data_IF_457040053084
#
_entry.id   IF_457040053084
#
_cell.length_a   1.000
_cell.length_b   1.000
_cell.length_c   1.000
_cell.angle_alpha   90.00
_cell.angle_beta   90.00
_cell.angle_gamma   90.00
#
_symmetry.space_group_name_H-M   'P 1'
#
loop_
_entity.id
_entity.type
_entity.pdbx_description
1 polymer ?
#
# COMPACT_ATOMS: atom_id res chain seq x y z
N UNK A 1 -19.58 24.10 8.28
CA UNK A 1 -17.76 24.66 7.78
C UNK A 1 -17.68 22.76 8.57
N UNK A 2 -17.45 22.27 7.05
CA UNK A 2 -16.90 21.11 6.86
C UNK A 2 -15.08 20.75 7.47
N UNK A 3 -15.31 19.73 8.71
CA UNK A 3 -13.54 19.49 9.25
C UNK A 3 -13.11 18.47 7.76
N UNK A 4 -12.56 18.86 6.93
CA UNK A 4 -11.87 17.74 6.21
C UNK A 4 -10.57 17.85 5.91
N UNK A 5 -9.80 18.30 7.23
CA UNK A 5 -8.76 18.25 7.08
C UNK A 5 -7.72 17.51 7.79
N UNK A 6 -8.15 16.30 8.79
CA UNK A 6 -7.70 15.35 9.52
C UNK A 6 -7.79 14.19 8.54
N UNK A 7 -8.01 13.89 7.64
CA UNK A 7 -8.22 12.58 7.02
C UNK A 7 -6.87 12.73 5.97
N UNK A 8 -7.33 14.40 5.30
CA UNK A 8 -6.17 14.14 4.22
C UNK A 8 -4.39 14.01 4.98
N UNK A 9 -4.42 14.78 6.46
CA UNK A 9 -2.91 14.69 7.07
C UNK A 9 -2.99 13.26 7.42
N UNK A 10 -3.93 12.07 7.51
CA UNK A 10 -3.28 10.73 7.88
C UNK A 10 -3.21 9.98 6.52
N UNK A 11 -3.91 10.42 5.57
CA UNK A 11 -3.25 10.03 4.43
C UNK A 11 -1.98 9.96 3.83
N UNK A 12 -1.17 11.33 4.31
CA UNK A 12 -0.32 12.08 3.82
C UNK A 12 1.01 11.28 5.00
N UNK A 13 0.47 10.90 6.29
CA UNK A 13 1.51 10.52 7.19
C UNK A 13 1.85 8.91 6.66
N UNK A 14 0.55 7.94 6.17
CA UNK A 14 0.83 7.29 5.42
C UNK A 14 1.39 6.92 4.49
N UNK A 15 1.26 7.54 3.57
CA UNK A 15 1.89 7.47 2.32
C UNK A 15 3.58 7.74 2.99
N UNK A 16 3.76 8.80 3.44
CA UNK A 16 5.20 9.29 3.92
C UNK A 16 6.24 8.10 4.45
N UNK A 17 5.55 7.32 5.52
CA UNK A 17 5.54 6.43 6.26
C UNK A 17 6.23 5.15 5.74
N UNK A 18 5.54 4.90 4.25
CA UNK A 18 5.60 3.57 3.51
C UNK A 18 6.63 3.91 2.36
N UNK A 19 6.67 5.27 2.17
CA UNK A 19 7.52 5.73 0.98
C UNK A 19 8.97 5.56 1.81
N UNK A 20 9.49 6.62 3.27
CA UNK A 20 10.42 6.05 3.98
C UNK A 20 11.00 4.98 3.97
N UNK A 21 10.12 3.89 4.20
CA UNK A 21 10.71 2.69 4.27
C UNK A 21 11.16 1.98 3.38
N UNK A 22 9.99 1.97 1.96
CA UNK A 22 10.58 1.35 0.73
C UNK A 22 12.18 1.53 0.72
N UNK A 23 11.53 3.21 0.06
CA UNK A 23 13.30 4.12 -0.34
C UNK A 23 14.66 3.46 0.71
N UNK A 24 14.38 3.23 1.60
CA UNK A 24 15.23 2.48 2.90
C UNK A 24 15.57 1.62 2.49
N UNK A 25 14.69 0.29 2.26
CA UNK A 25 15.14 -1.06 2.15
C UNK A 25 15.01 -1.81 0.40
N UNK A 26 14.94 -0.78 0.25
CA UNK A 26 14.15 -1.57 -1.77
C UNK A 26 14.15 0.01 -2.70
N UNK A 27 15.56 0.78 -2.60
CA UNK A 27 15.88 1.92 -3.51
C UNK A 27 15.12 1.62 -5.28
N UNK A 28 14.42 2.67 -5.41
CA UNK A 28 14.31 2.25 -6.64
C UNK A 28 12.67 0.92 -7.60
N UNK A 29 12.52 0.20 -6.04
CA UNK A 29 11.07 0.03 -6.18
C UNK A 29 9.64 0.51 -6.23
N UNK A 30 9.94 2.08 -5.78
CA UNK A 30 8.58 2.55 -5.32
C UNK A 30 8.38 3.28 -7.15
N UNK A 31 9.71 3.96 -7.60
CA UNK A 31 9.34 3.88 -9.08
C UNK A 31 9.14 3.21 -10.14
N UNK A 32 9.78 2.15 -10.05
CA UNK A 32 9.17 1.01 -11.21
C UNK A 32 7.91 0.57 -10.80
N UNK A 33 7.41 0.49 -9.24
CA UNK A 33 5.84 0.35 -9.02
C UNK A 33 4.69 1.45 -9.56
N UNK A 34 5.42 2.65 -9.34
CA UNK A 34 4.74 4.06 -10.20
C UNK A 34 4.63 3.72 -11.36
N UNK A 35 5.74 3.20 -12.45
CA UNK A 35 5.39 3.09 -13.55
C UNK A 35 4.12 2.24 -14.27
N UNK A 36 4.39 1.11 -13.60
CA UNK A 36 3.31 0.04 -13.51
C UNK A 36 1.71 0.80 -13.20
N UNK A 37 1.70 0.86 -12.02
CA UNK A 37 0.18 1.77 -11.71
C UNK A 37 -0.11 2.94 -12.03
N UNK A 38 1.10 3.50 -12.87
CA UNK A 38 0.45 5.08 -13.81
C UNK A 38 -0.39 4.41 -15.04
N UNK A 39 0.48 3.21 -15.69
CA UNK A 39 0.18 2.83 -16.86
C UNK A 39 -1.28 1.81 -16.43
N UNK A 40 -1.66 1.13 -15.97
CA UNK A 40 -2.82 0.49 -16.09
C UNK A 40 -3.60 1.17 -14.96
N UNK A 41 -3.32 1.97 -14.37
CA UNK A 41 -4.49 2.40 -13.01
C UNK A 41 -4.39 4.11 -13.36
N UNK A 42 -3.72 4.86 -14.13
CA UNK A 42 -3.43 6.20 -13.49
C UNK A 42 -3.30 7.04 -12.72
N UNK A 43 -2.48 5.92 -11.93
CA UNK A 43 -2.57 6.78 -10.27
C UNK A 43 -0.90 6.04 -9.69
N UNK A 44 -0.40 6.77 -8.43
CA UNK A 44 0.77 5.99 -7.65
C UNK A 44 0.59 5.01 -7.35
N UNK A 45 0.79 4.32 -6.95
CA UNK A 45 1.01 2.58 -6.30
C UNK A 45 0.18 3.27 -4.55
N UNK A 46 1.03 4.12 -4.32
CA UNK A 46 1.02 4.43 -2.95
C UNK A 46 -0.59 5.32 -3.10
N UNK A 47 -0.79 5.89 -3.98
CA UNK A 47 -2.50 6.51 -3.82
C UNK A 47 -3.60 5.39 -4.08
N UNK A 48 -2.97 4.54 -5.27
CA UNK A 48 -3.55 3.24 -5.13
C UNK A 48 -4.19 2.75 -4.10
N UNK A 49 -2.68 2.28 -3.01
CA UNK A 49 -3.06 1.66 -2.35
C UNK A 49 -3.91 1.81 -1.12
N UNK A 50 -4.18 3.21 -0.81
CA UNK A 50 -5.26 3.77 0.23
C UNK A 50 -6.15 3.92 -0.02
N UNK A 51 -6.85 4.25 -1.71
CA UNK A 51 -8.16 4.38 -2.03
C UNK A 51 -8.13 2.76 -2.27
N UNK A 52 -7.85 1.83 -2.54
CA UNK A 52 -7.93 0.08 -2.95
C UNK A 52 -7.39 -0.60 -3.00
N UNK A 53 -6.58 -0.34 -1.35
CA UNK A 53 -5.33 -2.09 -1.03
C UNK A 53 -5.68 -3.28 -2.10
N UNK A 54 -6.85 -3.90 -2.59
CA UNK A 54 -7.04 -5.15 -3.06
C UNK A 54 -6.89 -4.67 -4.21
N UNK A 55 -7.29 -3.70 -5.07
CA UNK A 55 -6.17 -3.46 -6.74
C UNK A 55 -4.68 -3.29 -5.95
N UNK A 56 -4.14 -2.78 -5.45
CA UNK A 56 -2.65 -2.18 -5.40
C UNK A 56 -1.76 -3.53 -5.36
N UNK A 57 -2.54 -4.53 -4.19
CA UNK A 57 -2.10 -6.38 -4.06
C UNK A 57 -2.45 -6.81 -5.57
N UNK A 58 -3.57 -6.72 -6.23
CA UNK A 58 -3.59 -6.98 -7.23
C UNK A 58 -2.80 -6.99 -9.11
N UNK A 59 -2.05 -5.74 -8.77
CA UNK A 59 -0.98 -5.39 -9.16
C UNK A 59 -0.12 -5.63 -8.59
N UNK A 60 0.63 -5.84 -7.71
CA UNK A 60 1.85 -6.91 -6.94
C UNK A 60 1.47 -8.23 -7.92
N UNK A 61 0.38 -9.13 -7.38
CA UNK A 61 0.55 -10.09 -8.05
C UNK A 61 0.50 -10.46 -9.85
N UNK A 62 0.11 -9.41 -10.64
CA UNK A 62 -0.18 -9.50 -11.74
C UNK A 62 1.68 -8.87 -12.34
N UNK A 63 2.38 -8.45 -11.47
CA UNK A 63 3.85 -7.83 -11.84
C UNK A 63 4.81 -9.30 -11.48
N UNK A 64 4.71 -9.88 -10.14
CA UNK A 64 5.80 -10.85 -9.64
C UNK A 64 4.65 -12.12 -10.32
N UNK A 65 3.91 -12.48 -10.56
CA UNK A 65 2.85 -13.83 -10.62
C UNK A 65 2.76 -14.90 -9.49
N UNK A 66 3.25 -14.49 -8.58
CA UNK A 66 3.49 -15.58 -7.36
C UNK A 66 2.41 -14.63 -5.67
N UNK A 67 1.98 -15.52 -5.81
CA UNK A 67 0.96 -15.04 -4.63
C UNK A 67 1.81 -15.12 -3.08
N UNK A 68 2.44 -15.36 -3.10
CA UNK A 68 3.43 -15.44 -1.38
C UNK A 68 4.15 -14.09 -2.11
N UNK A 69 4.69 -14.22 -2.87
CA UNK A 69 5.67 -12.91 -3.27
C UNK A 69 4.72 -11.65 -3.68
N UNK A 70 3.70 -11.49 -3.45
CA UNK A 70 2.89 -10.22 -3.53
C UNK A 70 2.52 -10.39 -2.17
N UNK A 71 2.01 -11.35 -1.55
CA UNK A 71 1.47 -11.02 -0.50
C UNK A 71 2.77 -10.60 0.84
N UNK A 72 3.89 -11.38 0.54
CA UNK A 72 5.15 -10.68 1.20
C UNK A 72 5.25 -9.25 1.13
N UNK A 73 6.07 -8.79 -0.43
CA UNK A 73 5.68 -7.67 -0.23
C UNK A 73 4.61 -6.44 -0.04
N UNK A 74 3.50 -7.00 -0.25
CA UNK A 74 2.32 -6.11 1.00
C UNK A 74 2.65 -5.94 1.93
N UNK A 75 2.73 -7.47 2.86
CA UNK A 75 2.76 -6.95 3.96
C UNK A 75 3.90 -6.85 4.81
N UNK A 76 5.04 -6.46 3.88
CA UNK A 76 6.71 -6.11 4.48
C UNK A 76 6.56 -4.73 4.43
N UNK A 77 6.58 -4.62 3.11
CA UNK A 77 6.78 -3.23 2.50
C UNK A 77 5.68 -2.21 2.85
N UNK A 78 4.79 -2.46 2.31
CA UNK A 78 3.63 -1.27 2.44
C UNK A 78 2.97 -1.44 4.11
N UNK A 79 2.47 -2.55 4.55
CA UNK A 79 1.74 -2.83 6.01
C UNK A 79 2.59 -2.56 7.51
N UNK A 80 3.29 -3.36 7.35
CA UNK A 80 4.14 -3.32 8.23
C UNK A 80 4.61 -2.05 8.83
N UNK A 81 5.84 -1.26 8.15
CA UNK A 81 5.63 0.04 8.63
C UNK A 81 4.64 1.02 9.36
N UNK A 82 3.42 0.83 9.08
CA UNK A 82 2.25 1.17 9.73
C UNK A 82 2.45 1.13 10.90
N UNK A 83 3.05 -0.22 11.49
CA UNK A 83 3.49 -0.20 13.28
C UNK A 83 3.79 0.72 13.86
N UNK A 84 4.33 1.83 13.09
CA UNK A 84 5.08 2.38 13.51
C UNK A 84 4.22 4.35 14.00
N UNK A 85 3.30 3.90 13.30
CA UNK A 85 1.97 5.09 13.17
C UNK A 85 1.50 4.82 14.96
N UNK A 86 1.33 5.98 15.58
CA UNK A 86 0.53 6.69 17.03
C UNK A 86 -1.04 5.72 16.89
N UNK A 87 -1.43 5.31 16.04
CA UNK A 87 -2.64 4.71 15.77
C UNK A 87 -2.86 3.28 14.99
N UNK A 88 -2.82 2.64 15.82
CA UNK A 88 -2.67 0.97 15.58
C UNK A 88 -4.28 0.40 14.69
N UNK A 89 -4.87 1.31 14.46
CA UNK A 89 -6.37 0.83 13.71
C UNK A 89 -5.94 1.12 12.23
N UNK A 90 -4.79 1.98 11.90
CA UNK A 90 -4.52 2.25 10.52
C UNK A 90 -3.77 0.71 10.36
N UNK A 91 -2.70 0.07 11.30
CA UNK A 91 -2.12 -1.00 10.75
C UNK A 91 -3.23 -2.00 10.58
N UNK A 92 -3.93 -2.08 11.35
CA UNK A 92 -5.28 -3.31 11.66
C UNK A 92 -5.74 -3.10 10.53
N UNK A 93 -6.71 -2.31 10.44
CA UNK A 93 -6.96 -1.99 9.10
C UNK A 93 -6.65 -2.63 7.45
N UNK A 94 -4.86 -1.91 7.41
CA UNK A 94 -4.38 -2.72 5.76
C UNK A 94 -4.38 -4.02 6.33
N UNK A 95 -3.79 -4.67 7.30
CA UNK A 95 -3.81 -6.36 7.52
C UNK A 95 -5.27 -6.72 6.92
N UNK A 96 -6.57 -6.04 7.95
CA UNK A 96 -7.63 -7.11 7.63
C UNK A 96 -8.21 -7.07 5.97
N UNK A 97 -7.53 -5.68 5.57
CA UNK A 97 -8.07 -5.53 4.07
C UNK A 97 -7.14 -6.52 2.91
N UNK A 98 -5.77 -6.82 3.78
CA UNK A 98 -4.98 -7.82 2.93
C UNK A 98 -5.63 -9.33 3.13
N UNK A 99 -6.08 -9.13 4.36
CA UNK A 99 -6.85 -10.51 4.43
C UNK A 99 -7.82 -10.79 3.10
N UNK A 100 -8.69 -9.87 3.50
CA UNK A 100 -10.07 -9.73 2.33
C UNK A 100 -9.98 -9.95 1.07
N UNK A 101 -8.23 -9.65 0.78
CA UNK A 101 -8.37 -9.40 -0.72
C UNK A 101 -7.28 -11.06 -1.64
N UNK A 102 -6.09 -11.02 -0.42
CA UNK A 102 -6.18 -13.08 -0.52
C UNK A 102 -7.04 -13.53 -0.42
N UNK A 103 -8.25 -13.73 0.28
CA UNK A 103 -9.28 -14.86 0.13
C UNK A 103 -10.04 -14.74 -1.16
N UNK A 104 -10.05 -13.69 -1.66
CA UNK A 104 -10.80 -12.95 -2.85
C UNK A 104 -9.98 -13.20 -4.29
N UNK A 105 -8.84 -13.29 -4.36
CA UNK A 105 -7.98 -13.91 -5.62
C UNK A 105 -7.87 -14.99 -5.39
N UNK A 106 -7.82 -15.61 -6.63
CA UNK A 106 -8.40 -16.99 -6.91
C UNK A 106 -6.83 -17.89 -6.66
#
# INVERSE_FOLDING_TARGET
>A
MTITQPVGKMMDLVKNTIRRHISTRAPGLLEILNLYSLNIHGKEILTLLIESPCTAYRLLYQLYKDRAVATAIMANLFIAPLSTIENPSIHQFFLNKLKECIDKEP
#
